data_IF_383090000949
#
_entry.id   IF_383090000949
#
_cell.length_a   1.000
_cell.length_b   1.000
_cell.length_c   1.000
_cell.angle_alpha   90.00
_cell.angle_beta   90.00
_cell.angle_gamma   90.00
#
_symmetry.space_group_name_H-M   'P 1'
#
loop_
_entity.id
_entity.type
_entity.pdbx_description
1 polymer ?
#
# COMPACT_ATOMS: atom_id res chain seq x y z
N UNK A 1 52.57 9.36 -7.98
CA UNK A 1 51.51 10.22 -8.51
C UNK A 1 50.06 9.26 -8.79
N UNK A 2 50.06 8.04 -9.45
CA UNK A 2 48.81 7.25 -9.52
C UNK A 2 48.29 6.60 -8.45
N UNK A 3 48.91 6.11 -7.00
CA UNK A 3 48.14 5.87 -5.95
C UNK A 3 47.02 6.42 -5.39
N UNK A 4 47.32 7.88 -5.82
CA UNK A 4 45.86 8.95 -4.86
C UNK A 4 44.74 8.93 -5.80
N UNK A 5 44.85 8.92 -7.17
CA UNK A 5 43.38 8.45 -7.60
C UNK A 5 42.85 6.99 -7.50
N UNK A 6 43.89 6.48 -7.49
CA UNK A 6 42.69 4.86 -7.25
C UNK A 6 42.25 4.68 -6.03
N UNK A 7 42.71 5.87 -4.47
CA UNK A 7 41.95 5.98 -3.52
C UNK A 7 40.74 6.31 -3.81
N UNK A 8 40.89 7.51 -4.42
CA UNK A 8 39.55 8.37 -4.79
C UNK A 8 38.36 7.65 -5.82
N UNK A 9 38.48 6.82 -6.89
CA UNK A 9 37.65 6.31 -7.68
C UNK A 9 37.64 5.12 -6.68
N UNK A 10 38.50 4.36 -5.78
CA UNK A 10 37.39 3.18 -4.91
C UNK A 10 36.15 4.28 -3.94
N UNK A 11 36.40 5.26 -3.69
CA UNK A 11 35.24 6.03 -2.42
C UNK A 11 34.37 6.06 -3.55
N UNK A 12 34.25 6.88 -4.77
CA UNK A 12 33.10 7.13 -5.39
C UNK A 12 32.08 5.79 -5.65
N UNK A 13 32.93 4.64 -5.25
CA UNK A 13 32.46 3.46 -5.49
C UNK A 13 31.80 2.86 -4.73
N UNK A 14 31.82 3.38 -3.17
CA UNK A 14 31.08 3.52 -2.74
C UNK A 14 29.81 4.40 -2.08
N UNK A 15 29.68 5.64 -2.56
CA UNK A 15 28.81 6.55 -2.89
C UNK A 15 27.66 6.23 -3.44
N UNK A 16 27.28 4.63 -3.44
CA UNK A 16 25.62 4.52 -4.12
C UNK A 16 25.22 4.61 -3.22
N UNK A 17 24.10 5.71 -3.73
CA UNK A 17 22.73 6.47 -2.71
C UNK A 17 21.89 5.40 -1.54
N UNK A 18 22.75 5.49 -0.43
CA UNK A 18 22.02 4.46 0.25
C UNK A 18 20.35 4.70 0.65
N UNK A 19 19.53 3.33 -0.13
CA UNK A 19 17.85 3.76 -0.22
C UNK A 19 17.73 3.98 1.61
N UNK A 20 18.24 4.04 2.48
CA UNK A 20 18.11 3.63 3.50
C UNK A 20 16.61 4.22 4.69
N UNK A 21 16.16 5.51 4.04
CA UNK A 21 15.09 6.30 4.82
C UNK A 21 14.24 6.24 3.84
N UNK A 22 13.89 5.86 2.78
CA UNK A 22 12.88 6.09 1.57
C UNK A 22 11.70 4.98 2.19
N UNK A 23 12.33 3.81 1.84
CA UNK A 23 11.99 2.50 1.85
C UNK A 23 11.09 1.82 3.15
N UNK A 24 10.67 2.23 4.16
CA UNK A 24 9.98 2.20 5.17
C UNK A 24 8.98 2.91 5.39
N UNK A 25 8.94 4.24 4.52
CA UNK A 25 8.05 5.03 4.14
C UNK A 25 6.69 4.20 2.96
N UNK A 26 7.83 3.78 2.17
CA UNK A 26 6.82 3.11 0.78
C UNK A 26 6.60 2.04 1.18
N UNK A 27 7.08 1.25 1.78
CA UNK A 27 6.23 0.06 2.88
C UNK A 27 5.04 0.34 3.68
N UNK A 28 5.31 1.64 4.31
CA UNK A 28 4.09 1.85 5.32
C UNK A 28 2.64 2.47 4.24
N UNK A 29 3.34 3.37 3.30
CA UNK A 29 2.09 4.25 2.72
C UNK A 29 1.92 3.48 1.34
N UNK A 30 1.98 2.19 0.65
CA UNK A 30 2.30 1.90 -0.31
C UNK A 30 1.78 0.35 -0.24
N UNK A 31 2.63 -0.42 0.09
CA UNK A 31 2.46 -2.15 0.65
C UNK A 31 1.60 -2.37 1.49
N UNK A 32 1.22 -1.69 2.37
CA UNK A 32 0.45 -1.93 3.69
C UNK A 32 -1.15 -1.73 3.04
N UNK A 33 -1.51 -0.48 2.55
CA UNK A 33 -3.02 -0.23 2.45
C UNK A 33 -3.37 -1.12 1.08
N UNK A 34 -2.04 -1.03 0.29
CA UNK A 34 -2.59 -1.96 -1.03
C UNK A 34 -3.31 -3.45 -0.39
N UNK A 35 -1.94 -4.14 0.16
CA UNK A 35 -2.43 -5.64 0.64
C UNK A 35 -4.06 -5.16 1.24
N UNK A 36 -4.33 -4.48 2.42
CA UNK A 36 -5.70 -3.50 2.94
C UNK A 36 -6.69 -3.95 1.61
N UNK A 37 -6.50 -3.47 0.69
CA UNK A 37 -7.27 -2.83 -0.37
C UNK A 37 -8.02 -4.37 -0.84
N UNK A 38 -6.57 -5.22 -1.24
CA UNK A 38 -7.24 -6.29 -1.48
C UNK A 38 -7.52 -7.29 -0.92
N UNK A 39 -7.38 -7.34 0.25
CA UNK A 39 -8.11 -8.35 1.28
C UNK A 39 -9.45 -8.01 1.78
N UNK A 40 -9.97 -6.51 1.66
CA UNK A 40 -11.31 -5.53 1.67
C UNK A 40 -12.03 -6.37 0.24
N UNK A 41 -11.40 -5.93 -1.11
CA UNK A 41 -12.34 -6.67 -2.06
C UNK A 41 -12.06 -8.22 -2.10
N UNK A 42 -11.54 -8.93 -1.30
CA UNK A 42 -11.74 -10.50 -1.57
C UNK A 42 -13.04 -10.93 -0.77
N UNK A 43 -12.81 -10.03 0.61
CA UNK A 43 -14.02 -9.97 1.18
C UNK A 43 -15.53 -9.92 0.83
N UNK A 44 -15.81 -8.54 -0.15
CA UNK A 44 -16.85 -7.70 -0.53
C UNK A 44 -17.55 -8.71 -1.82
N UNK A 45 -16.45 -9.32 -2.48
CA UNK A 45 -16.48 -10.42 -3.82
C UNK A 45 -17.72 -11.33 -3.55
N UNK A 46 -17.26 -12.06 -2.08
CA UNK A 46 -18.62 -12.87 -2.02
C UNK A 46 -19.70 -13.05 -1.14
N UNK A 47 -19.46 -11.48 -1.06
CA UNK A 47 -21.30 -10.74 -0.02
C UNK A 47 -21.64 -9.71 -1.32
N UNK A 48 -22.70 -10.71 -0.89
CA UNK A 48 -24.20 -9.50 -1.04
C UNK A 48 -24.92 -8.96 -0.72
N UNK A 49 -24.78 -7.31 -1.53
CA UNK A 49 -25.19 -6.44 -0.65
C UNK A 49 -26.37 -6.00 -1.56
N UNK A 50 -27.77 -5.33 -0.55
CA UNK A 50 -28.67 -5.22 -1.02
C UNK A 50 -28.28 -3.64 -2.18
N UNK A 51 -28.96 -3.47 -3.57
CA UNK A 51 -29.05 -2.80 -4.44
C UNK A 51 -27.58 -2.47 -4.73
N UNK A 52 -27.26 -0.96 -4.84
CA UNK A 52 -25.90 -0.08 -4.98
C UNK A 52 -24.63 -0.53 -4.55
N UNK A 53 -24.84 -0.48 -3.23
CA UNK A 53 -24.14 -0.75 -1.98
C UNK A 53 -22.59 -1.40 -2.37
N UNK A 54 -22.83 -2.66 -3.06
CA UNK A 54 -21.90 -3.11 -3.33
C UNK A 54 -21.00 -1.90 -4.23
N UNK A 55 -21.55 -1.44 -5.12
CA UNK A 55 -20.59 -0.97 -6.18
C UNK A 55 -20.19 0.42 -5.31
N UNK A 56 -21.10 1.16 -3.90
CA UNK A 56 -20.06 1.97 -3.13
C UNK A 56 -19.06 1.85 -2.13
N UNK A 57 -19.14 0.74 -1.62
CA UNK A 57 -18.13 0.03 -1.05
C UNK A 57 -16.83 -0.32 -2.14
N UNK A 58 -17.05 -0.69 -3.17
CA UNK A 58 -15.52 -1.04 -4.21
C UNK A 58 -15.12 0.58 -4.65
N UNK A 59 -15.83 1.83 -4.47
CA UNK A 59 -15.39 2.97 -4.89
C UNK A 59 -14.84 3.58 -3.85
N UNK A 60 -15.57 3.59 -2.41
CA UNK A 60 -14.89 4.20 -1.07
C UNK A 60 -13.94 3.78 -1.16
N UNK A 61 -13.14 2.14 -1.22
CA UNK A 61 -12.03 1.57 -1.13
C UNK A 61 -10.93 1.93 -2.18
N UNK A 62 -11.22 1.96 -3.19
CA UNK A 62 -10.35 2.78 -4.67
C UNK A 62 -10.01 4.37 -4.12
N UNK A 63 -11.09 5.32 -3.76
CA UNK A 63 -10.51 6.72 -3.48
C UNK A 63 -10.06 6.80 -2.24
N UNK A 64 -10.35 5.94 -1.25
CA UNK A 64 -9.38 6.45 0.13
C UNK A 64 -9.09 4.50 0.82
N UNK A 65 -7.91 4.27 -0.14
CA UNK A 65 -7.17 2.93 -0.15
C UNK A 65 -7.01 2.34 1.49
N UNK A 66 -6.77 3.49 2.13
CA UNK A 66 -6.49 3.32 3.63
C UNK A 66 -7.85 3.35 4.42
N UNK A 67 -8.60 4.46 4.53
CA UNK A 67 -9.64 4.65 5.77
C UNK A 67 -10.99 3.82 4.83
N UNK A 68 -11.07 3.73 3.24
CA UNK A 68 -11.80 2.82 2.91
C UNK A 68 -12.23 1.57 2.90
N UNK A 69 -11.32 1.11 3.63
CA UNK A 69 -10.90 -0.32 3.38
C UNK A 69 -11.19 -0.62 5.39
N UNK A 70 -11.00 0.36 6.13
CA UNK A 70 -11.21 0.65 7.27
C UNK A 70 -12.48 0.82 8.05
N UNK A 71 -12.89 1.71 7.63
CA UNK A 71 -14.96 1.75 7.24
C UNK A 71 -15.76 0.27 6.79
N UNK A 72 -15.52 0.08 5.92
CA UNK A 72 -15.46 -1.14 5.25
C UNK A 72 -15.57 -2.56 6.74
N UNK A 73 -14.47 -2.67 7.08
CA UNK A 73 -14.86 -3.44 8.19
C UNK A 73 -15.38 -3.40 9.07
N UNK A 74 -15.38 -1.81 9.59
CA UNK A 74 -16.31 -1.40 10.74
C UNK A 74 -17.82 -1.22 10.29
N UNK A 75 -18.62 -0.62 9.28
CA UNK A 75 -19.74 -0.58 8.95
C UNK A 75 -20.05 -1.30 7.93
N UNK A 76 -19.46 -1.71 6.90
CA UNK A 76 -19.86 -2.75 5.72
C UNK A 76 -20.13 -3.73 5.60
N UNK A 77 -19.60 -4.28 7.22
CA UNK A 77 -19.79 -5.62 7.56
C UNK A 77 -20.82 -6.19 8.11
N UNK A 78 -21.92 -5.23 8.79
CA UNK A 78 -23.18 -5.29 9.30
C UNK A 78 -24.35 -4.99 8.44
N UNK A 79 -23.98 -4.13 6.73
CA UNK A 79 -24.61 -4.08 6.21
C UNK A 79 -24.52 -5.35 4.83
N UNK A 80 -24.02 -6.15 5.14
CA UNK A 80 -23.65 -7.48 4.28
C UNK A 80 -24.86 -8.66 4.91
N UNK A 81 -25.83 -8.56 4.01
CA UNK A 81 -26.77 -10.03 4.23
C UNK A 81 -26.11 -11.04 3.85
N UNK A 82 -26.10 -12.04 4.97
CA UNK A 82 -24.93 -13.23 4.77
C UNK A 82 -25.73 -14.27 3.23
#
# INVERSE_FOLDING_TARGET
>A
MSFVSIQQICQVATSQPQPRSIVPLIIFFGVIPLAFMAYCLKDILPKTYSGNLKKVWIILIIILPMLGPLLYLFIGQDKATR
#
